data_IF_901538427066
#
_entry.id   IF_901538427066
#
_cell.length_a   1.000
_cell.length_b   1.000
_cell.length_c   1.000
_cell.angle_alpha   90.00
_cell.angle_beta   90.00
_cell.angle_gamma   90.00
#
_symmetry.space_group_name_H-M   'P 1'
#
loop_
_entity.id
_entity.type
_entity.pdbx_description
1 polymer ?
#
# COMPACT_ATOMS: atom_id res chain seq x y z
N UNK A 1 -10.74 -7.91 -0.46
CA UNK A 1 -9.21 -7.73 -0.81
C UNK A 1 -7.91 -7.07 0.00
N UNK A 2 -6.69 -7.39 0.16
CA UNK A 2 -5.59 -7.29 0.40
C UNK A 2 -4.86 -6.45 -0.78
N UNK A 3 -4.06 -5.64 -0.43
CA UNK A 3 -3.39 -4.66 -1.15
C UNK A 3 -1.71 -5.03 -0.47
N UNK A 4 -0.55 -5.82 -0.80
CA UNK A 4 0.54 -5.60 -0.85
C UNK A 4 1.89 -4.51 -1.36
N UNK A 5 2.26 -4.02 -1.03
CA UNK A 5 3.77 -3.70 -1.79
C UNK A 5 4.94 -3.63 -1.13
N UNK A 6 5.97 -4.55 -1.53
CA UNK A 6 7.60 -4.28 -0.93
C UNK A 6 8.06 -4.38 -2.29
N UNK A 7 9.39 -3.04 -1.58
CA UNK A 7 10.05 -2.43 -3.00
C UNK A 7 10.89 -3.67 -3.22
N UNK A 8 11.32 -4.17 -4.63
CA UNK A 8 11.65 -5.28 -5.10
C UNK A 8 13.00 -5.05 -6.15
N UNK A 9 14.29 -5.61 -6.39
CA UNK A 9 15.04 -5.46 -7.22
C UNK A 9 14.57 -5.88 -8.72
N UNK A 10 14.24 -5.54 -9.82
CA UNK A 10 14.27 -6.54 -10.62
C UNK A 10 15.49 -6.76 -11.51
N UNK A 11 17.19 -7.69 -11.28
CA UNK A 11 18.30 -7.94 -11.32
C UNK A 11 17.57 -8.69 -12.99
N UNK A 12 16.80 -9.44 -12.84
CA UNK A 12 16.81 -10.14 -14.10
C UNK A 12 15.82 -10.25 -15.28
N UNK A 13 15.28 -8.83 -15.39
CA UNK A 13 14.40 -8.60 -16.44
C UNK A 13 14.63 -7.48 -16.68
N UNK A 14 14.75 -6.09 -16.33
CA UNK A 14 14.89 -5.15 -16.28
C UNK A 14 16.05 -3.92 -16.64
N UNK A 15 17.32 -4.64 -15.76
CA UNK A 15 18.78 -4.26 -15.41
C UNK A 15 18.70 -3.20 -14.57
N UNK A 16 19.11 -3.73 -13.69
CA UNK A 16 18.98 -2.90 -11.84
C UNK A 16 17.86 -1.91 -11.93
N UNK A 17 16.58 -1.69 -11.95
CA UNK A 17 15.79 -1.21 -12.19
C UNK A 17 14.64 -1.38 -10.57
N UNK A 18 14.36 -0.56 -9.88
CA UNK A 18 14.11 -1.10 -8.17
C UNK A 18 12.58 -0.38 -9.04
N UNK A 19 11.40 -1.46 -8.38
CA UNK A 19 10.35 -0.86 -8.74
C UNK A 19 9.48 -1.64 -7.13
N UNK A 20 8.30 -1.10 -7.12
CA UNK A 20 7.52 -1.32 -5.83
C UNK A 20 6.38 -2.55 -6.52
N UNK A 21 6.53 -3.44 -6.65
CA UNK A 21 5.57 -4.38 -7.11
C UNK A 21 4.40 -4.39 -5.99
N UNK A 22 3.05 -4.09 -6.40
CA UNK A 22 1.81 -3.96 -5.99
C UNK A 22 0.97 -5.57 -6.09
N UNK A 23 1.05 -6.45 -5.17
CA UNK A 23 -0.01 -7.35 -5.13
C UNK A 23 -1.46 -7.51 -4.99
N UNK A 24 -1.94 -7.74 -5.29
CA UNK A 24 -3.75 -8.21 -4.78
C UNK A 24 -4.07 -9.75 -4.01
N UNK A 25 -4.57 -9.35 -3.19
CA UNK A 25 -4.71 -11.29 -2.19
C UNK A 25 -5.93 -10.66 -1.90
N UNK A 26 -6.75 -12.48 -1.94
CA UNK A 26 -8.13 -12.29 -1.47
C UNK A 26 -7.83 -12.90 0.12
N UNK A 27 -8.64 -12.26 0.50
CA UNK A 27 -8.57 -12.33 2.48
C UNK A 27 -9.38 -13.97 2.87
N UNK A 28 -10.45 -14.17 2.13
CA UNK A 28 -10.98 -14.53 2.35
C UNK A 28 -10.65 -16.39 2.10
N UNK A 29 -9.61 -16.96 2.50
CA UNK A 29 -8.78 -18.41 1.59
C UNK A 29 -8.42 -18.43 3.34
N UNK A 30 -8.45 -19.84 3.43
CA UNK A 30 -8.09 -20.88 3.97
C UNK A 30 -6.27 -20.91 4.11
N UNK A 31 -5.35 -21.05 5.09
CA UNK A 31 -4.24 -21.58 5.17
C UNK A 31 -3.57 -22.09 4.63
N UNK A 32 -4.46 -23.28 4.30
CA UNK A 32 -3.53 -24.36 3.47
C UNK A 32 -3.79 -23.88 1.67
N UNK A 33 -5.14 -23.21 1.46
CA UNK A 33 -5.21 -22.66 0.30
C UNK A 33 -4.47 -21.32 -0.04
N UNK A 34 -4.03 -20.56 0.91
CA UNK A 34 -2.86 -19.84 0.82
C UNK A 34 -1.60 -20.06 0.40
N UNK A 35 -1.09 -21.34 0.58
CA UNK A 35 0.20 -21.75 0.27
C UNK A 35 0.04 -22.78 -0.72
N UNK A 36 -0.90 -23.07 -1.41
CA UNK A 36 -0.27 -23.65 -2.68
C UNK A 36 -0.35 -22.71 -3.51
N UNK A 37 1.01 -23.20 -4.40
CA UNK A 37 1.96 -22.62 -5.34
C UNK A 37 0.90 -22.70 -6.66
N UNK A 38 0.07 -23.92 -7.06
CA UNK A 38 -0.72 -23.96 -7.89
C UNK A 38 -2.22 -23.34 -7.98
N UNK A 39 -2.35 -22.66 -6.80
CA UNK A 39 -3.49 -21.41 -6.48
C UNK A 39 -3.33 -20.20 -6.15
N UNK A 40 -2.40 -19.44 -6.67
CA UNK A 40 -1.57 -18.21 -5.82
C UNK A 40 -2.77 -17.33 -5.03
N UNK A 41 -2.92 -17.41 -4.16
CA UNK A 41 -3.59 -16.19 -3.85
C UNK A 41 -3.68 -15.11 -3.72
N UNK A 42 -2.47 -14.84 -3.62
CA UNK A 42 -1.99 -13.29 -4.26
C UNK A 42 -1.57 -13.69 -5.81
N UNK A 43 -2.09 -12.18 -6.35
CA UNK A 43 -1.54 -11.55 -7.81
C UNK A 43 -1.00 -10.55 -7.87
N UNK A 44 0.27 -10.61 -8.66
CA UNK A 44 0.89 -9.54 -8.63
C UNK A 44 -0.22 -8.32 -9.60
N UNK A 45 -0.45 -7.88 -9.68
CA UNK A 45 -1.40 -6.84 -9.91
C UNK A 45 -0.61 -5.09 -10.70
N UNK A 46 0.13 -5.13 -10.71
CA UNK A 46 1.32 -3.46 -10.63
C UNK A 46 2.08 -3.59 -10.44
N UNK A 47 3.00 -2.77 -11.47
CA UNK A 47 4.66 -1.81 -10.29
C UNK A 47 4.03 -0.72 -10.37
N UNK A 48 4.77 -0.05 -9.22
CA UNK A 48 4.95 1.37 -9.08
C UNK A 48 6.42 1.59 -9.69
N UNK A 49 6.74 2.73 -10.07
CA UNK A 49 8.10 3.43 -10.48
C UNK A 49 8.70 3.89 -9.22
N UNK A 50 9.95 3.41 -9.13
CA UNK A 50 10.67 4.27 -7.93
C UNK A 50 11.47 5.36 -8.49
N UNK A 51 11.62 6.79 -8.20
CA UNK A 51 11.72 8.09 -8.71
C UNK A 51 12.69 8.64 -8.28
N UNK A 52 13.44 8.58 -9.37
CA UNK A 52 15.14 8.88 -9.19
C UNK A 52 15.75 9.29 -7.87
N UNK A 53 17.28 9.94 -7.57
CA UNK A 53 17.27 10.44 -6.30
C UNK A 53 17.69 11.69 -6.97
N UNK A 54 17.75 12.64 -6.47
CA UNK A 54 17.55 14.20 -6.20
C UNK A 54 16.03 14.72 -6.85
N UNK A 55 14.88 13.93 -6.66
CA UNK A 55 13.88 14.50 -7.02
C UNK A 55 13.50 15.01 -5.17
N UNK A 56 12.89 16.14 -5.86
CA UNK A 56 11.88 16.53 -4.27
C UNK A 56 11.01 15.84 -3.59
N UNK A 57 10.64 15.73 -1.83
CA UNK A 57 10.00 15.00 -1.76
C UNK A 57 8.50 14.77 -2.00
N UNK A 58 8.10 16.00 -2.14
CA UNK A 58 6.80 16.52 -2.42
C UNK A 58 6.40 15.94 -3.89
N UNK A 59 7.34 16.20 -5.23
CA UNK A 59 6.93 15.46 -6.46
C UNK A 59 7.24 13.48 -6.35
N UNK A 60 8.15 12.97 -5.52
CA UNK A 60 7.61 11.70 -5.39
C UNK A 60 6.98 11.21 -4.40
N UNK A 61 6.48 12.24 -3.83
CA UNK A 61 4.90 11.76 -3.21
C UNK A 61 3.48 11.73 -4.47
N UNK A 62 4.02 13.14 -5.02
CA UNK A 62 2.67 13.38 -6.10
C UNK A 62 2.62 11.91 -7.38
N UNK A 63 4.02 11.38 -7.40
CA UNK A 63 3.75 10.70 -8.71
C UNK A 63 3.95 9.72 -7.80
N UNK A 64 4.39 8.78 -6.56
CA UNK A 64 4.04 7.68 -5.81
C UNK A 64 1.89 8.00 -5.66
N UNK A 65 1.46 8.92 -5.44
CA UNK A 65 0.19 8.93 -5.16
C UNK A 65 -0.53 8.91 -6.73
N UNK A 66 -0.40 9.51 -7.97
CA UNK A 66 -1.09 9.52 -8.98
C UNK A 66 -0.36 8.15 -9.50
N UNK A 67 0.50 7.46 -9.30
CA UNK A 67 0.54 5.74 -10.00
C UNK A 67 -0.28 5.19 -9.08
N UNK A 68 -0.29 5.44 -8.15
CA UNK A 68 -1.35 4.41 -6.91
C UNK A 68 -2.96 4.71 -7.16
N UNK A 69 -2.95 5.86 -8.02
CA UNK A 69 -5.00 6.18 -8.13
C UNK A 69 -5.20 5.70 -9.72
N UNK A 70 -3.80 5.67 -10.32
CA UNK A 70 -4.21 4.86 -11.67
C UNK A 70 -4.11 3.67 -11.64
N UNK A 71 -3.32 2.54 -10.83
CA UNK A 71 -3.21 1.43 -10.61
C UNK A 71 -4.97 0.78 -9.92
N UNK A 72 -5.12 1.62 -8.99
CA UNK A 72 -6.56 1.66 -8.63
C UNK A 72 -7.67 2.16 -8.75
N UNK A 73 -7.58 2.55 -10.05
CA UNK A 73 -8.62 3.09 -10.87
C UNK A 73 -9.80 1.59 -11.11
N UNK A 74 -9.45 0.72 -11.97
CA UNK A 74 -10.34 -0.28 -11.95
C UNK A 74 -11.08 -0.90 -10.80
N UNK A 75 -10.35 -0.79 -9.93
CA UNK A 75 -10.69 -1.95 -8.09
C UNK A 75 -11.75 -0.48 -7.67
N UNK A 76 -11.51 0.75 -8.57
CA UNK A 76 -12.21 1.61 -7.87
C UNK A 76 -14.19 1.43 -8.67
N UNK A 77 -13.58 1.46 -9.76
CA UNK A 77 -14.70 1.06 -10.73
C UNK A 77 -15.58 -0.35 -10.38
N UNK A 78 -14.79 -1.24 -9.89
CA UNK A 78 -15.98 -2.17 -9.50
C UNK A 78 -16.47 -2.24 -8.18
N UNK A 79 -15.87 -1.40 -7.26
CA UNK A 79 -16.65 -1.00 -6.37
C UNK A 79 -17.66 -0.76 -6.55
N UNK A 80 -18.03 0.42 -7.06
CA UNK A 80 -19.26 0.82 -7.77
C UNK A 80 -20.17 0.08 -8.35
N UNK A 81 -19.82 -0.36 -9.34
CA UNK A 81 -20.79 -1.64 -10.23
C UNK A 81 -20.72 -2.27 -10.05
N UNK A 82 -20.27 -3.48 -9.12
CA UNK A 82 -19.98 -4.44 -8.92
C UNK A 82 -19.70 -5.21 -10.07
N UNK A 83 -19.55 -6.55 -9.90
CA UNK A 83 -18.59 -7.39 -11.26
C UNK A 83 -19.68 -9.03 -11.18
N UNK A 84 -20.47 -9.47 -12.09
CA UNK A 84 -21.42 -10.63 -12.14
C UNK A 84 -20.28 -11.68 -12.31
N UNK A 85 -19.90 -12.47 -10.76
CA UNK A 85 -18.80 -13.60 -10.88
C UNK A 85 -20.24 -15.06 -10.73
N UNK A 86 -19.52 -16.24 -11.33
CA UNK A 86 -20.26 -17.38 -11.13
C UNK A 86 -19.45 -17.95 -10.41
N UNK A 87 -20.72 -18.07 -9.21
CA UNK A 87 -20.00 -18.96 -7.91
C UNK A 87 -19.81 -20.39 -8.36
N UNK A 88 -19.03 -21.56 -7.14
CA UNK A 88 -19.35 -22.45 -6.92
C UNK A 88 -20.56 -23.38 -7.12
N UNK A 89 -21.53 -23.11 -6.59
CA UNK A 89 -22.68 -23.56 -7.20
C UNK A 89 -23.39 -22.95 -8.48
N UNK A 90 -22.89 -22.99 -8.87
CA UNK A 90 -23.03 -21.87 -10.28
C UNK A 90 -24.35 -21.16 -10.51
N UNK A 91 -24.42 -20.70 -9.39
CA UNK A 91 -24.99 -19.28 -9.87
C UNK A 91 -24.69 -18.19 -9.52
N UNK A 92 -25.02 -17.26 -10.52
CA UNK A 92 -23.96 -15.67 -10.75
C UNK A 92 -24.72 -15.01 -9.58
N UNK A 93 -23.72 -14.59 -9.07
CA UNK A 93 -23.94 -13.07 -7.73
C UNK A 93 -23.19 -11.59 -8.32
N UNK A 94 -24.08 -10.95 -8.04
CA UNK A 94 -22.81 -9.48 -8.22
C UNK A 94 -21.66 -9.32 -6.84
N UNK A 95 -21.12 -9.28 -6.86
CA UNK A 95 -19.66 -9.09 -6.20
C UNK A 95 -19.11 -7.34 -6.30
N UNK A 96 -18.84 -7.14 -5.16
CA UNK A 96 -18.71 -5.88 -5.18
C UNK A 96 -17.24 -5.81 -4.16
N UNK A 97 -15.77 -6.20 -4.39
CA UNK A 97 -15.11 -6.14 -3.65
C UNK A 97 -14.37 -5.12 -2.97
N UNK A 98 -14.01 -5.16 -2.03
CA UNK A 98 -13.57 -4.06 -0.98
C UNK A 98 -12.31 -4.37 -0.35
N UNK A 99 -12.26 -3.39 -0.31
CA UNK A 99 -10.17 -2.94 0.13
C UNK A 99 -10.22 -3.20 1.51
N UNK A 100 -9.73 -4.48 1.94
CA UNK A 100 -9.78 -3.95 3.37
C UNK A 100 -8.57 -3.69 4.45
N UNK A 101 -7.53 -3.62 3.32
CA UNK A 101 -6.09 -3.18 4.21
C UNK A 101 -5.07 -2.83 3.01
N UNK A 102 -3.91 -1.84 2.79
CA UNK A 102 -2.98 -1.61 1.98
C UNK A 102 -1.79 -1.90 3.09
N UNK A 103 -1.26 -3.22 3.03
CA UNK A 103 0.34 -3.47 3.70
C UNK A 103 1.45 -2.90 2.78
N UNK A 104 2.33 -2.54 3.65
CA UNK A 104 3.44 -1.76 2.97
C UNK A 104 4.56 -1.81 4.12
N UNK A 105 5.80 -1.92 3.95
CA UNK A 105 6.53 -1.61 4.94
C UNK A 105 7.10 -0.21 4.99
N UNK A 106 7.68 0.49 6.58
CA UNK A 106 7.59 1.63 6.91
C UNK A 106 8.59 2.78 6.15
N UNK A 107 9.18 2.59 5.59
CA UNK A 107 9.53 3.46 4.21
C UNK A 107 8.58 3.64 3.40
N UNK A 108 7.64 3.35 3.15
CA UNK A 108 6.77 3.06 2.05
C UNK A 108 5.34 3.95 2.81
N UNK A 109 5.23 3.57 4.12
CA UNK A 109 4.03 4.04 5.02
C UNK A 109 4.35 5.50 5.50
N UNK A 110 5.65 5.67 5.53
CA UNK A 110 6.25 7.51 5.94
C UNK A 110 6.01 8.21 4.07
N UNK A 111 5.94 7.57 3.35
CA UNK A 111 6.21 7.89 1.90
C UNK A 111 4.45 8.36 1.53
N UNK A 112 3.67 7.55 1.75
CA UNK A 112 1.91 7.51 1.50
C UNK A 112 1.59 8.23 2.70
N UNK A 113 2.10 8.52 3.81
CA UNK A 113 1.18 9.55 4.80
C UNK A 113 2.17 10.81 4.84
N UNK A 114 3.31 10.96 4.07
CA UNK A 114 3.85 12.38 3.95
C UNK A 114 4.54 12.99 5.07
N UNK A 115 5.38 12.29 6.02
CA UNK A 115 5.77 12.64 7.16
C UNK A 115 7.44 12.17 6.83
N UNK A 116 7.98 13.05 7.74
CA UNK A 116 9.41 12.99 7.99
C UNK A 116 10.00 11.40 8.28
N UNK A 117 11.37 11.02 7.47
CA UNK A 117 11.86 9.90 7.79
C UNK A 117 11.83 9.79 9.41
N UNK A 118 12.01 8.49 10.06
CA UNK A 118 11.96 8.48 11.06
C UNK A 118 10.90 8.46 12.35
N UNK A 119 9.56 9.70 11.54
CA UNK A 119 8.89 9.65 12.04
C UNK A 119 7.56 8.31 12.39
N UNK A 120 6.83 8.47 13.34
CA UNK A 120 5.34 7.74 13.29
C UNK A 120 4.27 8.10 12.47
N UNK A 121 3.92 7.30 11.11
CA UNK A 121 2.44 8.03 10.39
C UNK A 121 1.36 8.48 10.96
N UNK A 122 1.30 7.35 11.90
CA UNK A 122 0.16 7.01 12.83
C UNK A 122 -0.39 8.31 13.73
N UNK A 123 0.62 8.37 14.84
CA UNK A 123 0.49 8.78 15.78
C UNK A 123 1.81 10.09 15.88
N UNK A 124 1.69 11.40 16.62
CA UNK A 124 2.71 12.05 16.90
C UNK A 124 3.36 12.18 18.11
N UNK A 125 4.37 11.03 17.80
CA UNK A 125 5.60 10.63 18.66
C UNK A 125 6.59 11.67 18.51
N UNK A 126 7.41 12.27 19.31
CA UNK A 126 8.58 12.75 19.24
C UNK A 126 10.09 12.35 18.93
N UNK A 127 10.88 12.68 18.41
CA UNK A 127 11.91 12.12 17.72
C UNK A 127 12.58 11.55 18.48
N UNK A 128 12.45 12.00 20.29
CA UNK A 128 13.49 11.35 21.11
C UNK A 128 13.70 9.92 21.26
N UNK A 129 14.83 9.72 21.48
CA UNK A 129 15.22 8.35 21.97
C UNK A 129 14.01 7.96 23.41
N UNK A 130 14.14 8.83 24.16
CA UNK A 130 13.59 8.39 25.36
C UNK A 130 12.47 7.86 25.80
N UNK A 131 11.40 9.09 24.94
CA UNK A 131 10.25 9.25 24.98
C UNK A 131 9.51 8.59 24.26
N UNK A 132 10.14 8.16 23.23
CA UNK A 132 9.77 7.16 22.12
C UNK A 132 9.64 5.36 22.53
N UNK A 133 10.68 5.30 23.27
CA UNK A 133 10.92 4.02 24.28
C UNK A 133 9.60 3.77 24.90
N UNK A 134 8.94 4.77 25.32
CA UNK A 134 7.80 4.53 26.07
C UNK A 134 6.54 4.24 25.28
N UNK A 135 6.32 2.73 25.46
CA UNK A 135 5.71 2.18 24.42
C UNK A 135 4.15 2.14 25.54
N UNK A 136 4.07 2.57 26.64
CA UNK A 136 3.01 2.92 27.50
C UNK A 136 2.11 4.81 27.40
N UNK A 137 3.01 5.38 26.78
CA UNK A 137 2.88 6.77 26.30
C UNK A 137 1.93 6.71 25.22
N UNK A 138 0.45 7.18 25.97
CA UNK A 138 -0.72 7.69 24.74
C UNK A 138 -0.06 8.84 24.29
N UNK A 139 0.32 8.45 22.79
CA UNK A 139 0.28 9.50 21.83
C UNK A 139 -0.85 9.87 20.79
N UNK A 140 -0.88 11.49 20.61
CA UNK A 140 -2.28 11.45 19.91
C UNK A 140 -2.22 11.56 18.13
N UNK A 141 -3.20 10.86 17.79
CA UNK A 141 -3.51 10.50 16.30
C UNK A 141 -2.84 11.38 15.59
N UNK A 142 -2.48 11.22 14.13
CA UNK A 142 -1.75 11.92 13.31
C UNK A 142 -2.71 12.29 12.56
N UNK A 143 -3.45 13.63 12.28
CA UNK A 143 -4.44 13.88 11.28
C UNK A 143 -3.75 14.85 10.01
N UNK A 144 -4.57 14.36 9.07
CA UNK A 144 -4.24 15.24 7.69
C UNK A 144 -3.52 16.24 7.94
N UNK A 145 -4.11 17.37 8.23
CA UNK A 145 -3.20 18.75 8.71
C UNK A 145 -1.56 18.80 9.32
N UNK A 146 -1.65 17.98 10.05
CA UNK A 146 -0.62 17.67 10.54
C UNK A 146 0.62 17.28 9.76
N UNK A 147 0.17 16.28 8.72
CA UNK A 147 1.03 15.72 7.79
C UNK A 147 1.17 17.15 6.50
N UNK A 148 0.26 17.66 6.09
CA UNK A 148 0.02 18.67 5.11
C UNK A 148 1.10 19.99 5.27
N UNK A 149 1.76 20.14 7.06
CA UNK A 149 2.82 21.11 7.11
C UNK A 149 4.07 20.45 6.83
N UNK A 150 4.07 19.33 6.99
CA UNK A 150 5.55 18.74 6.61
C UNK A 150 5.72 18.51 5.08
N UNK A 151 4.81 18.90 4.13
CA UNK A 151 4.37 18.88 2.78
C UNK A 151 5.19 20.05 1.84
N UNK A 152 4.83 20.82 2.34
CA UNK A 152 4.96 22.72 2.20
C UNK A 152 5.86 23.11 2.62
N UNK A 153 7.34 22.92 2.47
CA UNK A 153 8.68 23.51 3.02
C UNK A 153 9.69 23.07 2.01
#
# INVERSE_FOLDING_TARGET
LLIVSDKALLTRIYGDKTVWPVYLLIRNLDNATYRQISRPSAILFSFLLIVPKGTSRDRKYLLYYRGLKKILEPIKKLFYYGIVLRYVDSIYRKYYPIIARFIVNYKEQVLIAGVKNNACPIYIVPSDSVERKNLEGIWPKRLHNHTKAQVIL
#
